data_IF_305353678712
#
_entry.id   IF_305353678712
#
_cell.length_a   1.000
_cell.length_b   1.000
_cell.length_c   1.000
_cell.angle_alpha   90.00
_cell.angle_beta   90.00
_cell.angle_gamma   90.00
#
_symmetry.space_group_name_H-M   'P 1'
#
loop_
_entity.id
_entity.type
_entity.pdbx_description
1 polymer ?
#
# COMPACT_ATOMS: atom_id res chain seq x y z
N UNK A 1 -6.44 1.43 -2.62
CA UNK A 1 -7.14 1.51 -0.84
C UNK A 1 -6.82 0.68 0.08
N UNK A 2 -6.10 -0.58 -0.61
CA UNK A 2 -5.65 -1.43 0.59
C UNK A 2 -5.09 -1.17 1.54
N UNK A 3 -3.76 -0.56 1.18
CA UNK A 3 -2.83 -0.29 1.73
C UNK A 3 -2.67 0.94 2.47
N UNK A 4 -3.85 2.25 2.52
CA UNK A 4 -4.52 2.78 3.24
C UNK A 4 -5.42 2.50 4.37
N UNK A 5 -5.95 1.36 4.16
CA UNK A 5 -6.66 0.62 5.36
C UNK A 5 -5.80 -0.06 6.02
N UNK A 6 -4.42 -0.94 5.55
CA UNK A 6 -3.49 -1.56 6.04
C UNK A 6 -2.88 -0.45 7.60
N UNK A 7 -2.54 0.86 7.19
CA UNK A 7 -1.86 1.82 8.21
C UNK A 7 -3.07 2.31 8.98
N UNK A 8 -4.20 1.79 9.01
CA UNK A 8 -5.61 2.08 10.13
C UNK A 8 -5.66 0.65 10.98
N UNK A 9 -5.64 0.92 12.53
CA UNK A 9 -5.30 0.14 13.48
C UNK A 9 -6.83 -0.18 13.45
N UNK A 10 -7.64 0.65 13.27
CA UNK A 10 -8.92 0.23 13.61
C UNK A 10 -9.59 -0.72 12.04
N UNK A 11 -9.07 -0.26 11.27
CA UNK A 11 -9.66 -1.33 10.30
C UNK A 11 -8.56 -2.58 9.42
N UNK A 12 -7.59 -2.76 10.13
CA UNK A 12 -6.66 -3.64 9.17
C UNK A 12 -6.63 -4.60 10.10
N UNK A 13 -7.69 -5.66 11.08
CA UNK A 13 -7.26 -6.42 11.61
C UNK A 13 -7.37 -7.61 10.87
N UNK A 14 -7.72 -8.07 9.83
CA UNK A 14 -7.95 -9.22 8.85
C UNK A 14 -6.56 -9.19 8.15
N UNK A 15 -5.94 -8.23 7.76
CA UNK A 15 -4.45 -7.87 7.14
C UNK A 15 -3.51 -8.69 7.88
N UNK A 16 -3.60 -7.90 9.47
CA UNK A 16 -2.37 -8.27 10.39
C UNK A 16 -2.48 -9.60 10.78
N UNK A 17 -4.01 -10.43 10.75
CA UNK A 17 -4.15 -11.70 10.45
C UNK A 17 -3.53 -12.66 9.83
N UNK A 18 -3.12 -11.90 7.97
CA UNK A 18 -2.81 -12.60 7.21
C UNK A 18 -1.25 -12.58 7.23
N UNK A 19 -0.86 -11.12 8.01
CA UNK A 19 0.45 -11.22 8.08
C UNK A 19 1.12 -11.78 8.93
N UNK A 20 0.26 -12.32 10.31
CA UNK A 20 0.57 -13.73 11.44
C UNK A 20 1.03 -14.70 10.19
N UNK A 21 0.51 -15.24 9.18
CA UNK A 21 0.33 -16.39 8.67
C UNK A 21 1.48 -16.72 7.54
N UNK A 22 2.04 -15.60 7.03
CA UNK A 22 3.45 -15.29 6.32
C UNK A 22 4.44 -16.48 6.56
N UNK A 23 4.68 -17.13 5.11
CA UNK A 23 5.81 -17.85 5.34
C UNK A 23 6.73 -17.74 5.67
N UNK A 24 7.23 -16.14 5.97
CA UNK A 24 8.99 -15.74 6.28
C UNK A 24 8.17 -15.84 8.19
N UNK A 25 9.22 -16.47 8.39
CA UNK A 25 9.31 -15.80 9.79
C UNK A 25 9.69 -14.98 10.11
N UNK A 26 10.01 -14.11 9.41
CA UNK A 26 10.04 -12.25 10.38
C UNK A 26 9.34 -11.61 10.33
N UNK A 27 8.82 -11.60 8.99
CA UNK A 27 6.81 -11.13 8.76
C UNK A 27 6.32 -11.49 10.12
N UNK A 28 6.00 -12.59 10.54
CA UNK A 28 5.18 -13.31 10.88
C UNK A 28 5.32 -12.81 12.46
N UNK A 29 7.10 -12.91 13.15
CA UNK A 29 7.28 -12.76 14.23
C UNK A 29 7.12 -10.14 14.75
N UNK A 30 6.71 -9.68 13.21
CA UNK A 30 6.76 -8.05 13.08
C UNK A 30 5.51 -8.34 13.37
N UNK A 31 4.48 -9.01 12.18
CA UNK A 31 3.19 -9.16 13.00
C UNK A 31 2.29 -9.11 13.88
N UNK A 32 3.24 -10.04 14.80
CA UNK A 32 2.76 -11.20 15.92
C UNK A 32 2.96 -9.82 17.19
N UNK A 33 4.01 -9.30 16.98
CA UNK A 33 4.54 -8.61 18.37
C UNK A 33 5.21 -7.36 18.15
N UNK A 34 4.89 -6.15 16.95
CA UNK A 34 5.74 -4.89 16.19
C UNK A 34 4.64 -4.42 15.77
N UNK A 35 3.91 -5.00 14.90
CA UNK A 35 3.04 -3.58 14.07
C UNK A 35 2.29 -3.10 14.91
N UNK A 36 1.41 -3.96 15.66
CA UNK A 36 0.62 -3.31 16.80
C UNK A 36 0.70 -2.34 18.10
N UNK A 37 2.29 -2.55 17.84
CA UNK A 37 2.87 -0.86 19.08
C UNK A 37 2.79 0.08 18.97
N UNK A 38 2.02 0.47 19.82
CA UNK A 38 1.70 2.14 20.10
C UNK A 38 2.67 2.77 19.72
N UNK A 39 4.21 2.61 19.51
CA UNK A 39 5.60 2.94 19.04
C UNK A 39 5.33 3.40 17.62
N UNK A 40 4.97 2.18 17.04
CA UNK A 40 4.79 2.24 16.15
C UNK A 40 3.39 3.61 14.91
N UNK A 41 2.69 3.86 15.77
CA UNK A 41 1.18 4.67 15.43
C UNK A 41 1.59 6.13 14.87
N UNK A 42 2.28 6.21 15.43
CA UNK A 42 2.88 7.98 14.43
C UNK A 42 3.27 7.33 13.04
N UNK A 43 4.15 6.44 12.73
CA UNK A 43 4.78 5.99 11.44
C UNK A 43 4.06 5.51 10.61
N UNK A 44 2.88 4.76 11.57
CA UNK A 44 1.87 4.28 10.78
C UNK A 44 0.75 5.33 10.25
N UNK A 45 0.67 6.24 10.94
CA UNK A 45 -0.24 7.23 10.67
C UNK A 45 0.51 8.45 9.60
N UNK A 46 1.56 8.47 9.86
CA UNK A 46 1.74 9.63 8.40
C UNK A 46 1.84 8.58 7.42
N UNK A 47 2.73 7.37 7.13
CA UNK A 47 2.17 6.60 5.87
C UNK A 47 0.58 6.93 5.52
N UNK A 48 -0.18 6.70 6.30
CA UNK A 48 -1.59 6.81 5.75
C UNK A 48 -1.74 8.23 5.17
N UNK A 49 -1.26 9.33 6.13
CA UNK A 49 -2.14 10.58 5.56
C UNK A 49 -1.44 10.90 4.06
N UNK A 50 0.08 10.52 4.15
CA UNK A 50 0.91 10.66 2.89
C UNK A 50 0.05 10.16 1.81
N UNK A 51 -0.38 8.32 1.69
CA UNK A 51 -1.36 7.88 1.23
C UNK A 51 -2.47 8.58 0.54
N UNK A 52 -3.25 9.18 1.81
CA UNK A 52 -4.70 9.94 1.27
C UNK A 52 -4.34 11.04 0.82
N UNK A 53 -3.09 12.19 0.65
CA UNK A 53 -2.38 12.69 -0.02
C UNK A 53 -2.18 12.34 -1.55
N UNK A 54 -1.65 11.20 -1.77
CA UNK A 54 -1.61 10.61 -2.94
C UNK A 54 -2.59 10.18 -3.75
N UNK A 55 -3.52 9.62 -3.05
CA UNK A 55 -4.94 9.45 -3.57
C UNK A 55 -6.07 10.81 -3.44
N UNK A 56 -5.74 11.44 -3.09
CA UNK A 56 -6.56 12.91 -3.09
C UNK A 56 -6.07 13.25 -4.63
N UNK A 57 -5.01 13.24 -5.32
CA UNK A 57 -4.57 13.77 -6.49
C UNK A 57 -5.27 13.26 -7.78
N UNK A 58 -5.84 14.09 -8.08
CA UNK A 58 -6.60 13.50 -9.21
C UNK A 58 -5.93 13.35 -10.37
N UNK A 59 -4.71 13.76 -10.89
CA UNK A 59 -3.65 12.93 -11.26
C UNK A 59 -3.01 11.96 -11.07
N UNK A 60 -3.08 11.49 -10.10
CA UNK A 60 -2.68 9.70 -9.63
C UNK A 60 -3.97 8.81 -9.57
N UNK A 61 -5.22 9.52 -9.11
CA UNK A 61 -6.29 8.93 -9.35
C UNK A 61 -7.21 8.78 -10.42
N UNK A 62 -6.57 9.49 -11.92
CA UNK A 62 -6.62 8.91 -13.22
C UNK A 62 -5.94 7.70 -13.61
N UNK A 63 -4.78 8.22 -13.32
CA UNK A 63 -3.74 6.80 -13.28
C UNK A 63 -3.87 5.71 -13.22
N UNK A 64 -4.70 5.58 -11.73
CA UNK A 64 -4.66 4.63 -11.04
C UNK A 64 -6.22 3.74 -11.64
N UNK A 65 -7.40 4.71 -11.83
CA UNK A 65 -8.84 4.04 -11.58
C UNK A 65 -9.09 4.44 -13.31
N UNK A 66 -7.94 5.03 -14.55
CA UNK A 66 -8.13 5.14 -15.67
C UNK A 66 -8.61 3.92 -16.17
N UNK A 67 -9.16 3.71 -17.35
CA UNK A 67 -9.59 2.73 -18.47
C UNK A 67 -7.78 2.66 -19.14
N UNK A 68 -6.96 1.99 -18.62
CA UNK A 68 -5.78 1.92 -19.55
C UNK A 68 -5.79 1.56 -20.75
N UNK A 69 -5.16 2.53 -21.47
CA UNK A 69 -4.85 1.95 -23.18
C UNK A 69 -4.17 0.94 -23.34
N UNK A 70 -3.35 0.96 -22.26
CA UNK A 70 -2.27 -0.24 -22.07
C UNK A 70 -2.24 -0.74 -21.18
N UNK A 71 -2.18 -2.78 -20.96
CA UNK A 71 -2.30 -3.28 -20.20
C UNK A 71 -0.99 -3.68 -19.11
N UNK A 72 -1.50 -2.73 -17.53
CA UNK A 72 0.33 -2.11 -17.04
C UNK A 72 0.92 -3.74 -16.76
N UNK A 73 -0.36 -4.85 -16.11
CA UNK A 73 0.16 -5.96 -15.76
C UNK A 73 1.14 -7.02 -16.64
N UNK A 74 0.38 -6.52 -17.93
CA UNK A 74 1.05 -7.45 -18.76
C UNK A 74 2.66 -6.93 -19.36
N UNK A 75 2.61 -5.40 -19.26
CA UNK A 75 4.21 -4.84 -20.01
C UNK A 75 4.86 -4.95 -17.95
N UNK A 76 4.16 -5.06 -17.07
CA UNK A 76 5.40 -5.46 -15.51
C UNK A 76 5.73 -6.45 -16.05
N UNK A 77 5.04 -8.11 -16.21
CA UNK A 77 5.34 -9.37 -16.49
C UNK A 77 6.33 -9.67 -17.69
N UNK A 78 5.98 -8.55 -18.71
CA UNK A 78 7.28 -8.59 -19.53
C UNK A 78 8.59 -7.66 -19.33
N UNK A 79 8.68 -7.04 -18.16
CA UNK A 79 10.06 -7.03 -18.01
C UNK A 79 10.34 -5.49 -18.49
N UNK A 80 9.20 -4.69 -19.10
CA UNK A 80 9.01 -3.36 -19.22
C UNK A 80 9.75 -2.47 -18.76
N UNK A 81 10.13 -1.28 -19.33
CA UNK A 81 10.60 0.09 -18.64
C UNK A 81 9.67 0.32 -18.43
N UNK A 82 8.60 1.18 -17.31
CA UNK A 82 7.57 2.12 -17.99
C UNK A 82 7.94 3.35 -16.94
N UNK A 83 7.73 4.56 -17.87
CA UNK A 83 8.34 6.11 -17.37
C UNK A 83 6.78 6.64 -16.87
N UNK A 84 6.52 6.87 -15.76
CA UNK A 84 5.72 7.54 -15.19
C UNK A 84 6.02 8.75 -15.75
N UNK A 85 5.15 9.78 -16.00
CA UNK A 85 5.39 11.04 -16.31
C UNK A 85 4.61 12.06 -15.20
N UNK A 86 4.77 12.06 -14.32
CA UNK A 86 3.88 13.35 -13.15
C UNK A 86 4.28 14.35 -13.67
N UNK A 87 3.35 14.84 -14.86
CA UNK A 87 3.42 16.32 -14.60
C UNK A 87 1.70 16.87 -14.42
N UNK A 88 1.99 18.36 -13.89
CA UNK A 88 1.03 19.30 -13.88
C UNK A 88 0.57 19.79 -15.38
#
# INVERSE_FOLDING_TARGET
MDLQRFMDDDNNQDLIELGTRSPNRQHRYFFQHRFTKKSLWITKHGIYTRLQVLLNDPIFQKLISGVDTIHLEKLIAEKKIIIFKLTL
#
